data_IF_223535355007
#
_entry.id   IF_223535355007
#
_cell.length_a   1.000
_cell.length_b   1.000
_cell.length_c   1.000
_cell.angle_alpha   90.00
_cell.angle_beta   90.00
_cell.angle_gamma   90.00
#
_symmetry.space_group_name_H-M   'P 1'
#
loop_
_entity.id
_entity.type
_entity.pdbx_description
1 polymer ?
#
# COMPACT_ATOMS: atom_id res chain seq x y z
N UNK A 1 18.82 3.32 2.77
CA UNK A 1 18.62 2.48 4.06
C UNK A 1 17.23 1.85 3.41
N UNK A 2 16.83 0.32 3.90
CA UNK A 2 16.01 -0.65 3.19
C UNK A 2 15.29 -0.64 4.44
N UNK A 3 13.67 -1.11 4.01
CA UNK A 3 12.81 -1.05 5.02
C UNK A 3 11.86 -2.11 4.55
N UNK A 4 11.08 -2.99 5.56
CA UNK A 4 9.83 -3.55 5.27
C UNK A 4 8.91 -2.98 6.28
N UNK A 5 7.90 -2.79 5.54
CA UNK A 5 6.15 -2.26 5.80
C UNK A 5 5.57 -3.68 5.77
N UNK A 6 4.92 -3.48 7.05
CA UNK A 6 3.79 -4.38 7.10
C UNK A 6 2.08 -3.99 6.00
N UNK A 7 1.31 -4.67 6.24
CA UNK A 7 -0.07 -4.30 5.91
C UNK A 7 -0.43 -4.27 6.51
N UNK A 8 -1.30 -2.69 6.22
CA UNK A 8 -2.55 -2.36 7.18
C UNK A 8 -3.65 -2.44 5.98
N UNK A 9 -5.12 -2.98 6.97
CA UNK A 9 -6.07 -3.14 6.31
C UNK A 9 -7.02 -1.82 6.14
N UNK A 10 -6.74 -0.71 7.17
CA UNK A 10 -6.78 0.47 6.51
C UNK A 10 -6.80 0.89 5.60
N UNK A 11 -7.90 1.86 5.22
CA UNK A 11 -7.98 3.32 4.37
C UNK A 11 -6.59 4.35 3.77
N UNK A 12 -6.00 4.15 5.06
CA UNK A 12 -5.89 5.57 5.59
C UNK A 12 -4.28 4.25 6.47
N UNK A 13 -2.98 4.37 5.93
CA UNK A 13 -2.19 3.08 6.73
C UNK A 13 -1.57 3.71 7.64
N UNK A 14 -1.23 3.37 9.17
CA UNK A 14 -0.56 3.32 9.89
C UNK A 14 0.98 4.21 9.97
N UNK A 15 1.32 4.92 10.61
CA UNK A 15 2.81 5.33 10.30
C UNK A 15 3.81 3.67 10.20
N UNK A 16 4.33 4.42 9.09
CA UNK A 16 5.76 2.94 8.71
C UNK A 16 4.60 1.59 7.97
N UNK A 17 3.44 1.38 7.83
CA UNK A 17 2.86 0.80 7.19
C UNK A 17 2.47 0.86 6.10
N UNK A 18 1.70 -0.32 5.07
CA UNK A 18 1.53 0.23 3.45
C UNK A 18 -0.15 -0.17 3.74
N UNK A 19 -1.17 -0.01 2.52
CA UNK A 19 -2.37 -0.31 2.25
C UNK A 19 -2.19 -0.53 1.22
N UNK A 20 -3.30 -1.50 0.79
CA UNK A 20 -3.45 -2.34 -0.81
C UNK A 20 -4.32 -1.45 -1.65
N UNK A 21 -4.15 -1.10 -2.80
CA UNK A 21 -4.91 -0.35 -4.17
C UNK A 21 -5.51 -1.48 -4.82
N UNK A 22 -6.48 -1.96 -4.90
CA UNK A 22 -6.86 -3.01 -6.28
C UNK A 22 -6.41 -2.75 -7.49
N UNK A 23 -7.48 -1.63 -8.13
CA UNK A 23 -6.83 -1.15 -9.23
C UNK A 23 -7.90 0.16 -9.12
N UNK A 24 -7.62 1.34 -9.58
CA UNK A 24 -8.31 2.30 -9.66
C UNK A 24 -8.35 2.60 -11.40
N UNK A 25 -9.34 3.85 -12.08
CA UNK A 25 -9.39 4.13 -13.24
C UNK A 25 -7.96 4.75 -13.64
N UNK A 26 -7.34 5.30 -12.56
CA UNK A 26 -5.84 6.03 -12.73
C UNK A 26 -4.98 5.20 -12.45
N UNK A 27 -4.74 3.81 -12.52
CA UNK A 27 -3.84 2.82 -12.26
C UNK A 27 -4.21 1.45 -13.11
N UNK A 28 -2.41 1.52 -14.29
CA UNK A 28 -2.72 0.13 -14.89
C UNK A 28 -2.52 -1.22 -14.46
N UNK A 29 -2.48 -1.04 -12.49
CA UNK A 29 -2.57 -2.38 -11.73
C UNK A 29 -2.78 -2.02 -10.41
N UNK A 30 -2.50 -3.30 -9.75
CA UNK A 30 -2.23 -3.13 -8.58
C UNK A 30 -1.50 -2.74 -8.08
N UNK A 31 -1.38 -1.44 -7.28
CA UNK A 31 -0.36 -0.55 -6.54
C UNK A 31 -0.66 -0.57 -5.01
N UNK A 32 0.09 0.15 -4.11
CA UNK A 32 -0.41 0.37 -2.55
C UNK A 32 0.19 2.19 -2.18
N UNK A 33 -0.35 2.39 -1.30
CA UNK A 33 -0.16 3.54 -0.33
C UNK A 33 0.97 3.17 0.77
N UNK A 34 1.69 3.54 0.72
CA UNK A 34 2.52 3.92 2.45
C UNK A 34 2.98 5.01 2.86
N UNK A 35 3.16 4.69 4.39
CA UNK A 35 2.93 5.92 4.98
C UNK A 35 4.79 5.76 5.79
N UNK A 36 4.59 7.01 5.46
CA UNK A 36 6.23 7.71 6.27
C UNK A 36 6.74 7.30 7.93
N UNK A 37 7.70 6.30 7.81
CA UNK A 37 8.15 5.96 9.25
C UNK A 37 8.69 7.01 9.69
N UNK A 38 9.10 8.46 9.13
CA UNK A 38 9.40 9.18 10.02
C UNK A 38 8.78 10.45 10.88
N UNK A 39 7.03 10.75 9.58
CA UNK A 39 6.23 11.80 10.00
C UNK A 39 4.87 11.38 9.58
N UNK A 40 5.04 10.09 9.41
CA UNK A 40 3.40 9.51 9.02
C UNK A 40 2.84 9.70 7.58
N UNK A 41 3.12 11.29 6.94
CA UNK A 41 3.04 11.02 6.07
C UNK A 41 2.47 10.39 5.03
N UNK A 42 2.09 10.33 3.91
CA UNK A 42 1.68 8.98 2.47
C UNK A 42 1.76 9.50 1.59
N UNK A 43 2.52 8.47 0.95
CA UNK A 43 3.05 8.44 -0.53
C UNK A 43 2.53 7.52 -1.27
N UNK A 44 1.41 7.83 -2.47
CA UNK A 44 1.04 7.00 -3.75
C UNK A 44 2.59 5.98 -4.02
N UNK A 45 2.03 4.68 -4.63
CA UNK A 45 3.29 3.78 -5.15
C UNK A 45 2.79 3.62 -7.13
N UNK A 46 1.83 4.36 -7.42
CA UNK A 46 1.43 4.29 -8.53
C UNK A 46 2.19 4.95 -9.59
N UNK A 47 3.63 5.71 -9.62
CA UNK A 47 4.80 5.69 -10.15
C UNK A 47 5.45 4.49 -9.74
N UNK A 48 5.65 4.08 -9.49
CA UNK A 48 6.63 3.01 -8.86
C UNK A 48 6.53 1.36 -9.29
N UNK A 49 7.02 0.64 -10.12
CA UNK A 49 7.46 -0.44 -9.98
C UNK A 49 7.40 -1.63 -8.79
N UNK A 50 6.30 -2.35 -8.50
CA UNK A 50 6.38 -3.65 -7.01
C UNK A 50 6.44 -4.82 -7.75
N UNK A 51 7.43 -5.43 -7.79
CA UNK A 51 8.06 -7.19 -8.12
C UNK A 51 7.50 -8.07 -7.26
N UNK A 52 7.49 -9.49 -7.91
CA UNK A 52 6.57 -10.51 -6.79
C UNK A 52 6.82 -10.89 -5.76
N UNK A 53 8.13 -10.40 -4.95
CA UNK A 53 8.37 -10.38 -3.32
C UNK A 53 8.19 -9.10 -2.82
N UNK A 54 7.64 -8.13 -3.92
CA UNK A 54 6.69 -6.70 -3.25
C UNK A 54 7.69 -5.78 -2.74
N UNK A 55 9.07 -5.46 -3.52
CA UNK A 55 9.95 -5.18 -3.72
C UNK A 55 9.77 -3.46 -4.42
N UNK A 56 9.85 -2.34 -4.17
CA UNK A 56 9.46 -1.31 -4.63
C UNK A 56 10.60 -0.61 -5.61
N UNK A 57 10.31 -0.64 -6.30
CA UNK A 57 11.29 0.29 -7.09
C UNK A 57 10.74 1.81 -8.14
N UNK A 58 11.45 2.95 -8.02
CA UNK A 58 12.29 2.88 -7.26
C UNK A 58 12.56 3.25 -5.99
N UNK A 59 13.17 3.98 -4.99
CA UNK A 59 13.31 4.08 -3.64
C UNK A 59 12.22 4.96 -3.55
N UNK A 60 11.50 5.08 -2.24
CA UNK A 60 10.45 5.99 -1.77
C UNK A 60 10.96 7.04 -0.75
N UNK A 61 10.45 8.01 -1.57
CA UNK A 61 10.80 9.47 -0.71
C UNK A 61 9.28 10.01 -0.21
N UNK A 62 9.68 10.56 1.32
CA UNK A 62 8.47 11.13 1.96
C UNK A 62 8.10 12.64 1.25
N UNK A 63 6.76 12.75 0.85
CA UNK A 63 6.80 14.24 0.48
C UNK A 63 6.05 15.56 0.87
N UNK A 64 6.61 14.95 2.45
CA UNK A 64 6.93 15.96 3.56
C UNK A 64 8.46 16.95 3.62
N UNK A 65 8.36 18.07 3.09
CA UNK A 65 9.55 18.86 3.04
C UNK A 65 9.84 19.01 4.14
N UNK A 66 11.49 18.34 4.46
CA UNK A 66 12.16 18.19 5.28
C UNK A 66 12.38 17.28 5.80
N UNK A 67 11.17 16.23 5.80
CA UNK A 67 11.37 14.81 6.42
C UNK A 67 12.80 14.15 6.53
N UNK A 68 13.44 14.27 5.43
CA UNK A 68 14.42 13.01 4.70
C UNK A 68 14.22 11.87 4.62
N UNK A 69 12.93 11.39 5.06
CA UNK A 69 12.55 9.90 4.46
C UNK A 69 12.56 9.53 2.98
N UNK A 70 14.14 8.67 2.77
CA UNK A 70 14.02 7.94 1.37
C UNK A 70 14.85 6.32 1.79
N UNK A 71 14.04 6.01 1.50
CA UNK A 71 14.10 4.61 1.29
C UNK A 71 13.75 3.69 0.39
N UNK A 72 14.46 2.49 0.12
CA UNK A 72 14.41 1.28 -0.16
C UNK A 72 13.40 0.98 -0.05
N UNK A 73 11.87 -0.04 -0.15
CA UNK A 73 11.30 -0.59 0.45
C UNK A 73 10.47 -2.25 -0.32
N UNK A 74 10.01 -3.25 1.39
CA UNK A 74 9.62 -3.96 0.56
C UNK A 74 7.75 -4.31 1.30
N UNK A 75 6.98 -4.38 0.71
CA UNK A 75 5.77 -4.18 1.23
C UNK A 75 5.69 -5.94 1.55
N UNK A 76 5.83 -6.12 3.14
CA UNK A 76 5.21 -7.38 3.64
C UNK A 76 3.42 -7.69 3.18
N UNK A 77 3.52 -8.90 2.76
CA UNK A 77 2.16 -9.23 2.32
C UNK A 77 1.65 -9.27 1.21
N UNK A 78 2.53 -9.08 -0.02
CA UNK A 78 2.60 -7.97 -0.97
C UNK A 78 1.01 -9.10 -1.82
N UNK A 79 2.10 -10.64 -1.68
CA UNK A 79 1.56 -11.70 -2.71
C UNK A 79 0.09 -12.14 -2.45
N UNK A 80 -0.20 -12.01 -0.62
CA UNK A 80 -1.79 -12.58 -0.58
C UNK A 80 -2.46 -11.19 -0.65
N UNK A 81 -2.10 -10.33 -0.61
CA UNK A 81 -2.86 -9.14 -1.17
C UNK A 81 -3.35 -9.18 -2.74
N UNK A 82 -2.24 -9.52 -3.69
CA UNK A 82 -2.46 -9.56 -4.87
C UNK A 82 -3.57 -10.60 -5.16
N UNK A 83 -3.31 -11.42 -4.39
CA UNK A 83 -4.01 -13.21 -4.14
C UNK A 83 -5.29 -12.83 -4.00
N UNK A 84 -5.58 -12.25 -2.74
CA UNK A 84 -6.93 -12.09 -2.34
C UNK A 84 -8.22 -11.95 -3.10
N UNK A 85 -9.17 -12.35 -3.24
CA UNK A 85 -10.31 -12.53 -4.34
C UNK A 85 -10.84 -11.02 -3.61
N UNK A 86 -11.47 -10.31 -4.49
CA UNK A 86 -12.31 -9.00 -4.58
C UNK A 86 -13.30 -9.77 -3.46
N UNK A 87 -13.56 -9.22 -2.64
CA UNK A 87 -14.65 -9.15 -1.23
C UNK A 87 -15.79 -8.13 -2.25
N UNK A 88 -17.02 -8.81 -2.37
CA UNK A 88 -17.89 -8.41 -3.17
C UNK A 88 -18.46 -7.88 -1.55
N UNK A 89 -18.90 -6.60 -1.40
CA UNK A 89 -19.41 -5.53 -0.58
C UNK A 89 -20.40 -5.40 -0.57
N UNK A 90 -21.39 -6.78 -1.02
CA UNK A 90 -22.76 -6.66 -1.82
C UNK A 90 -23.12 -8.48 -0.60
N UNK A 91 -23.06 -8.27 0.47
CA UNK A 91 -24.07 -8.99 1.48
C UNK A 91 -24.49 -8.00 1.98
N UNK A 92 -25.83 -7.69 1.81
CA UNK A 92 -26.92 -6.94 2.09
C UNK A 92 -27.36 -8.36 2.62
N UNK A 93 -27.56 -8.61 4.04
CA UNK A 93 -28.51 -8.89 4.56
C UNK A 93 -29.98 -8.85 4.11
N UNK A 94 -30.42 -10.11 3.83
CA UNK A 94 -31.93 -10.63 4.22
C UNK A 94 -31.88 -12.05 4.38
N UNK A 95 -31.75 -12.02 6.03
CA UNK A 95 -32.37 -12.62 6.51
C UNK A 95 -33.58 -11.96 7.81
N UNK A 96 -35.36 -12.64 7.87
CA UNK A 96 -36.22 -11.99 8.37
C UNK A 96 -37.25 -11.94 7.27
N UNK A 97 -38.54 -12.36 7.46
CA UNK A 97 -39.14 -13.46 8.21
C UNK A 97 -40.16 -14.02 7.18
#
# INVERSE_FOLDING_TARGET
MHVRLPRDSKHWPSPASWTFIRVSAFTKGPTARVSCAGCGEMASLSGHSIDVEGRVTPSVVCPRKGCGWHVSVTLVGWVDAIAEPRRNTDATDQSES
#
